data_IF_292736110122
#
_entry.id   IF_292736110122
#
_cell.length_a   1.000
_cell.length_b   1.000
_cell.length_c   1.000
_cell.angle_alpha   90.00
_cell.angle_beta   90.00
_cell.angle_gamma   90.00
#
_symmetry.space_group_name_H-M   'P 1'
#
loop_
_entity.id
_entity.type
_entity.pdbx_description
1 polymer ?
#
# COMPACT_ATOMS: atom_id res chain seq x y z
N UNK A 1 12.20 -13.24 -6.03
CA UNK A 1 12.03 -12.24 -6.95
C UNK A 1 13.05 -10.94 -6.96
N UNK A 2 12.90 -10.06 -5.47
CA UNK A 2 13.60 -8.56 -5.27
C UNK A 2 15.53 -9.50 -5.37
N UNK A 3 16.29 -10.82 -4.95
CA UNK A 3 17.20 -11.21 -4.74
C UNK A 3 17.80 -11.19 -5.98
N UNK A 4 17.31 -11.50 -7.39
CA UNK A 4 18.24 -11.95 -8.72
C UNK A 4 17.72 -10.53 -9.51
N UNK A 5 17.57 -9.42 -9.33
CA UNK A 5 17.72 -8.41 -9.64
C UNK A 5 18.19 -7.16 -9.20
N UNK A 6 18.87 -7.36 -7.76
CA UNK A 6 19.56 -6.47 -7.13
C UNK A 6 20.91 -5.83 -8.07
N UNK A 7 21.16 -6.41 -9.16
CA UNK A 7 21.95 -6.31 -9.85
C UNK A 7 21.53 -4.86 -11.43
N UNK A 8 20.20 -4.88 -11.87
CA UNK A 8 19.51 -4.38 -12.88
C UNK A 8 18.33 -3.53 -11.98
N UNK A 9 18.40 -2.72 -11.79
CA UNK A 9 16.39 -1.90 -11.43
C UNK A 9 15.52 -2.42 -12.52
N UNK A 10 14.38 -2.73 -11.83
CA UNK A 10 13.25 -3.02 -12.84
C UNK A 10 12.76 -1.08 -13.55
N UNK A 11 12.55 -1.58 -15.25
CA UNK A 11 12.29 -0.40 -15.98
C UNK A 11 10.79 0.20 -15.47
N UNK A 12 10.78 1.14 -15.75
CA UNK A 12 9.62 1.93 -15.87
C UNK A 12 8.09 0.75 -16.00
N UNK A 13 8.80 0.83 -17.37
CA UNK A 13 7.66 -0.73 -17.95
C UNK A 13 7.12 -2.02 -17.21
N UNK A 14 8.22 -2.21 -16.80
CA UNK A 14 7.94 -3.06 -15.44
C UNK A 14 7.40 -3.37 -14.10
N UNK A 15 7.38 -1.91 -13.91
CA UNK A 15 6.59 -1.52 -12.63
C UNK A 15 5.63 -1.64 -12.77
N UNK A 16 5.58 -0.58 -13.90
CA UNK A 16 3.88 -0.16 -14.40
C UNK A 16 3.33 -1.65 -14.30
N UNK A 17 3.45 -3.02 -15.28
CA UNK A 17 3.17 -3.99 -15.13
C UNK A 17 2.93 -4.46 -14.06
N UNK A 18 3.91 -4.77 -12.76
CA UNK A 18 3.81 -4.82 -11.62
C UNK A 18 2.52 -4.43 -10.80
N UNK A 19 2.53 -2.94 -11.22
CA UNK A 19 1.46 -2.20 -9.99
C UNK A 19 0.14 -2.40 -10.51
N UNK A 20 0.07 -2.17 -11.96
CA UNK A 20 -1.37 -2.56 -12.62
C UNK A 20 -1.84 -3.96 -12.04
N UNK A 21 -0.88 -5.42 -12.25
CA UNK A 21 -1.48 -6.63 -11.91
C UNK A 21 -1.83 -6.38 -10.21
N UNK A 22 -0.84 -5.50 -9.35
CA UNK A 22 -1.68 -5.51 -8.13
C UNK A 22 -3.10 -4.67 -7.78
N UNK A 23 -3.05 -3.89 -8.20
CA UNK A 23 -4.18 -3.04 -8.46
C UNK A 23 -5.49 -3.64 -8.99
N UNK A 24 -5.07 -4.42 -9.86
CA UNK A 24 -6.28 -5.35 -10.40
C UNK A 24 -7.08 -6.68 -9.60
N UNK A 25 -5.70 -7.28 -8.73
CA UNK A 25 -6.25 -7.68 -7.83
C UNK A 25 -6.99 -7.29 -6.40
N UNK A 26 -6.69 -6.13 -5.95
CA UNK A 26 -6.77 -5.43 -5.01
C UNK A 26 -8.24 -4.82 -5.27
N UNK A 27 -8.68 -4.49 -6.68
CA UNK A 27 -10.13 -4.02 -6.98
C UNK A 27 -11.01 -5.00 -6.73
N UNK A 28 -10.03 -6.44 -7.09
CA UNK A 28 -11.39 -7.56 -7.28
C UNK A 28 -12.14 -7.83 -5.60
N UNK A 29 -10.92 -7.57 -4.54
CA UNK A 29 -11.07 -7.61 -3.41
C UNK A 29 -12.43 -6.68 -2.94
N UNK A 30 -12.59 -5.25 -2.71
CA UNK A 30 -13.00 -4.11 -2.85
C UNK A 30 -14.29 -3.96 -3.35
N UNK A 31 -14.08 -4.81 -5.27
CA UNK A 31 -15.68 -4.51 -5.37
C UNK A 31 -16.42 -6.12 -4.94
N UNK A 32 -15.72 -7.04 -3.88
CA UNK A 32 -16.34 -8.04 -2.71
C UNK A 32 -17.87 -7.38 -2.15
N UNK A 33 -18.57 -8.52 -2.02
CA UNK A 33 -20.17 -7.67 -1.03
C UNK A 33 -20.28 -9.04 0.44
N UNK A 34 -19.57 -8.50 1.52
CA UNK A 34 -19.14 -7.04 2.14
C UNK A 34 -17.62 -7.32 1.03
N UNK A 35 -17.07 -5.93 1.12
CA UNK A 35 -16.06 -5.11 0.72
C UNK A 35 -14.50 -6.23 1.51
N UNK A 36 -13.68 -6.40 0.82
CA UNK A 36 -12.71 -7.21 1.54
C UNK A 36 -11.34 -6.23 1.26
N UNK A 37 -10.77 -6.11 2.35
CA UNK A 37 -9.58 -5.35 2.53
C UNK A 37 -8.37 -6.03 2.63
N UNK A 38 -6.63 -5.86 1.67
CA UNK A 38 -5.84 -6.73 2.18
C UNK A 38 -4.83 -6.87 3.27
N UNK A 39 -4.86 -5.28 3.81
CA UNK A 39 -4.05 -5.04 5.03
C UNK A 39 -2.85 -5.28 5.05
N UNK A 40 -2.02 -5.49 4.09
CA UNK A 40 -0.82 -6.02 4.48
C UNK A 40 0.04 -6.20 2.92
N UNK A 41 -0.40 -5.82 2.22
CA UNK A 41 0.36 -4.62 0.52
C UNK A 41 1.63 -4.45 1.14
N UNK A 42 2.61 -5.45 0.04
CA UNK A 42 3.56 -5.16 -0.09
C UNK A 42 4.78 -5.97 -0.92
N UNK A 43 5.96 -5.66 -1.39
CA UNK A 43 6.32 -6.43 -2.75
C UNK A 43 6.58 -7.95 -2.30
N UNK A 44 6.82 -8.63 -0.93
CA UNK A 44 6.37 -9.63 -0.37
C UNK A 44 5.80 -10.48 -1.08
N UNK A 45 4.22 -9.99 -0.90
CA UNK A 45 3.33 -10.73 -0.99
C UNK A 45 2.94 -10.62 -2.59
N UNK A 46 4.09 -10.15 -3.53
CA UNK A 46 3.45 -10.31 -4.82
C UNK A 46 4.48 -11.07 -5.75
N UNK A 47 3.38 -12.49 -5.96
CA UNK A 47 4.05 -13.60 -6.88
C UNK A 47 4.26 -13.15 -8.39
N UNK A 48 5.40 -13.18 -8.97
CA UNK A 48 5.46 -13.85 -10.37
C UNK A 48 5.17 -14.87 -11.00
N UNK A 49 3.71 -15.35 -11.97
CA UNK A 49 3.00 -16.23 -12.16
C UNK A 49 3.51 -16.42 -13.29
N UNK A 50 3.83 -15.43 -14.32
CA UNK A 50 4.50 -15.71 -15.93
C UNK A 50 5.82 -14.13 -15.96
N UNK A 51 6.51 -14.26 -16.88
CA UNK A 51 7.48 -13.44 -17.00
C UNK A 51 6.78 -12.17 -17.38
N UNK A 52 5.39 -11.79 -17.04
CA UNK A 52 4.89 -10.64 -18.11
C UNK A 52 3.63 -10.05 -16.37
N UNK A 53 3.71 -11.48 -16.11
CA UNK A 53 2.22 -11.57 -15.01
C UNK A 53 2.37 -11.52 -13.61
N UNK A 54 1.85 -11.02 -12.65
CA UNK A 54 2.20 -10.85 -11.60
C UNK A 54 0.79 -11.11 -10.34
N UNK A 55 0.70 -11.64 -9.47
CA UNK A 55 -0.64 -11.95 -8.34
C UNK A 55 -0.28 -11.63 -6.91
N UNK A 56 -1.20 -10.92 -6.39
CA UNK A 56 -1.62 -10.81 -4.89
C UNK A 56 -1.49 -12.35 -4.40
N UNK A 57 -0.58 -12.46 -3.06
CA UNK A 57 -0.73 -13.39 -2.54
C UNK A 57 -0.65 -13.22 -0.66
N UNK A 58 -0.92 -14.43 0.06
CA UNK A 58 -0.64 -13.99 1.57
C UNK A 58 -2.29 -13.40 1.87
N UNK A 59 -3.48 -13.69 1.78
CA UNK A 59 -4.69 -13.11 2.27
C UNK A 59 -4.99 -13.28 4.18
N UNK A 60 -3.73 -13.91 4.77
CA UNK A 60 -3.69 -14.39 6.05
C UNK A 60 -3.83 -12.90 6.69
N UNK A 61 -4.19 -12.09 6.67
CA UNK A 61 -4.31 -10.60 7.01
C UNK A 61 -5.66 -9.90 7.08
N UNK A 62 -6.26 -10.63 5.53
CA UNK A 62 -7.47 -10.15 4.45
C UNK A 62 -8.65 -10.06 5.97
N UNK A 63 -9.44 -9.01 5.70
CA UNK A 63 -10.70 -8.80 6.43
C UNK A 63 -11.79 -7.71 5.43
N UNK A 64 -13.09 -8.36 6.42
CA UNK A 64 -14.16 -7.30 5.62
C UNK A 64 -14.29 -6.24 6.59
N UNK A 65 -14.61 -5.02 5.64
CA UNK A 65 -14.47 -3.87 6.36
C UNK A 65 -15.50 -3.28 7.32
N UNK A 66 -14.77 -2.79 8.50
CA UNK A 66 -15.88 -2.98 9.92
C UNK A 66 -17.11 -1.77 9.58
N UNK A 67 -18.38 -2.35 9.63
CA UNK A 67 -19.48 -1.45 9.81
C UNK A 67 -19.50 0.00 10.28
N UNK A 68 -18.31 0.15 11.29
CA UNK A 68 -18.13 1.58 12.13
C UNK A 68 -17.17 1.95 12.39
N UNK A 69 -16.19 2.90 12.70
CA UNK A 69 -14.91 2.91 13.30
C UNK A 69 -14.75 2.54 14.83
N UNK A 70 -14.11 2.51 15.63
CA UNK A 70 -14.20 1.91 16.89
C UNK A 70 -14.32 3.27 17.52
N UNK A 71 -15.44 3.23 18.39
CA UNK A 71 -15.97 4.14 19.40
C UNK A 71 -15.15 3.65 20.83
N UNK A 72 -15.13 2.57 21.33
CA UNK A 72 -14.03 2.81 22.78
C UNK A 72 -12.82 2.44 22.29
N UNK A 73 -11.96 2.48 23.98
CA UNK A 73 -11.05 2.31 24.16
C UNK A 73 -10.76 0.88 24.43
N UNK A 74 -11.37 0.32 24.25
CA UNK A 74 -11.13 -1.45 24.29
C UNK A 74 -11.26 -1.67 22.78
N UNK A 75 -12.05 -1.36 22.03
CA UNK A 75 -12.49 -1.77 20.94
C UNK A 75 -10.77 -1.24 19.96
N UNK A 76 -10.97 0.29 20.44
CA UNK A 76 -9.28 1.13 20.04
C UNK A 76 -7.95 0.06 20.25
N UNK A 77 -7.78 -0.38 21.47
CA UNK A 77 -6.77 -1.30 21.67
C UNK A 77 -6.90 -2.85 21.13
N UNK A 78 -8.24 -3.74 20.79
CA UNK A 78 -8.44 -4.74 20.37
C UNK A 78 -8.19 -4.48 18.91
N UNK A 79 -8.19 -3.76 18.31
CA UNK A 79 -8.00 -2.96 16.73
C UNK A 79 -5.98 -2.81 16.43
N UNK A 80 -5.70 -1.88 17.58
CA UNK A 80 -4.37 -1.81 17.67
C UNK A 80 -3.64 -3.38 17.79
N UNK A 81 -3.78 -4.05 18.53
CA UNK A 81 -3.34 -5.39 18.90
C UNK A 81 -3.32 -6.32 17.46
N UNK A 82 -4.59 -5.93 16.56
CA UNK A 82 -4.82 -7.31 15.35
C UNK A 82 -3.88 -6.12 14.32
N UNK A 83 -3.81 -4.93 14.18
CA UNK A 83 -2.94 -4.38 13.24
C UNK A 83 -1.85 -4.74 13.51
N UNK A 84 -1.23 -4.65 14.83
CA UNK A 84 0.37 -4.92 15.04
C UNK A 84 0.71 -6.45 14.98
N UNK A 85 -0.46 -7.54 14.81
CA UNK A 85 0.19 -8.90 14.21
C UNK A 85 -0.27 -8.80 12.75
N UNK A 86 -0.83 -8.23 12.21
CA UNK A 86 -1.04 -8.57 10.20
C UNK A 86 -0.96 -7.31 9.57
N UNK A 87 -0.17 -6.56 9.98
CA UNK A 87 0.12 -5.67 8.96
C UNK A 87 1.63 -5.10 9.37
N UNK A 88 2.23 -5.04 7.94
CA UNK A 88 4.01 -4.06 8.35
C UNK A 88 3.45 -2.33 8.54
N UNK A 89 4.18 -2.51 9.56
CA UNK A 89 4.67 -0.83 9.79
C UNK A 89 4.53 0.31 8.66
N UNK A 90 5.53 -0.06 7.97
CA UNK A 90 6.07 0.74 6.71
C UNK A 90 4.83 1.34 5.85
N UNK A 91 3.73 0.32 5.48
CA UNK A 91 3.04 0.26 4.40
C UNK A 91 1.38 0.83 5.18
N UNK A 92 1.61 0.97 6.60
CA UNK A 92 0.33 1.40 7.01
C UNK A 92 0.14 2.67 6.76
N UNK A 93 -1.37 3.12 7.33
CA UNK A 93 -2.01 4.08 6.24
C UNK A 93 -1.94 4.50 7.66
N UNK A 94 -2.28 6.18 8.02
CA UNK A 94 -2.23 6.71 9.58
C UNK A 94 -3.42 6.33 10.25
N UNK A 95 -4.51 6.20 9.63
CA UNK A 95 -5.13 5.16 10.82
C UNK A 95 -5.16 4.42 11.36
N UNK A 96 -3.92 3.69 10.58
CA UNK A 96 -3.73 2.24 11.02
C UNK A 96 -2.66 2.03 12.11
N UNK A 97 -1.89 3.25 12.33
CA UNK A 97 -0.88 3.80 12.84
C UNK A 97 -1.71 4.14 14.30
N UNK A 98 -2.00 4.92 14.09
CA UNK A 98 -2.76 5.72 15.28
C UNK A 98 -4.57 5.11 15.37
N UNK A 99 -4.54 4.18 16.05
CA UNK A 99 -6.10 4.14 15.70
C UNK A 99 -7.23 5.42 16.70
N UNK A 100 -6.64 5.98 17.50
CA UNK A 100 -6.77 6.95 18.86
C UNK A 100 -7.68 8.23 17.37
N UNK A 101 -7.08 7.91 16.21
CA UNK A 101 -8.05 8.92 15.36
C UNK A 101 -9.26 8.71 15.02
N UNK A 102 -9.56 7.49 15.65
CA UNK A 102 -11.29 6.89 15.16
C UNK A 102 -11.78 6.63 14.13
N UNK A 103 -10.95 6.65 12.64
CA UNK A 103 -10.76 6.62 11.66
C UNK A 103 -11.08 5.55 11.12
N UNK A 104 -12.33 4.91 10.32
CA UNK A 104 -11.99 3.67 9.84
C UNK A 104 -10.75 3.33 8.91
N UNK A 105 -10.85 1.65 9.17
CA UNK A 105 -9.56 1.15 8.35
C UNK A 105 -10.59 0.50 7.51
N UNK A 106 -10.62 0.77 6.35
CA UNK A 106 -11.32 0.73 4.62
C UNK A 106 -10.46 0.26 3.50
N UNK A 107 -11.02 0.59 2.62
CA UNK A 107 -10.15 0.39 1.11
C UNK A 107 -9.06 1.14 1.28
N UNK A 108 -9.36 2.09 1.76
CA UNK A 108 -8.09 3.77 1.51
C UNK A 108 -7.22 2.87 1.88
N UNK A 109 -6.89 2.29 3.44
CA UNK A 109 -5.84 2.26 3.68
C UNK A 109 -5.28 0.86 2.72
N UNK A 110 -5.78 0.24 1.96
CA UNK A 110 -5.30 -0.56 1.02
C UNK A 110 -4.40 0.31 -0.13
N UNK A 111 -5.34 1.68 -0.31
CA UNK A 111 -4.73 2.40 -1.58
C UNK A 111 -3.47 3.07 -1.38
N UNK A 112 -3.55 3.49 0.24
CA UNK A 112 -2.40 4.27 0.95
C UNK A 112 -1.04 3.16 0.83
N UNK A 113 -1.43 1.40 0.62
CA UNK A 113 -0.09 0.83 0.66
C UNK A 113 -0.13 0.86 -0.83
N UNK A 114 -0.58 0.53 -1.54
CA UNK A 114 -0.58 0.58 -3.21
C UNK A 114 0.36 1.63 -3.48
N UNK A 115 -0.11 3.13 -2.99
CA UNK A 115 1.28 4.27 -2.68
C UNK A 115 2.50 3.63 -2.31
N UNK A 116 2.64 3.14 -1.19
CA UNK A 116 3.75 2.54 -0.58
C UNK A 116 4.49 1.86 -1.28
N UNK A 117 3.72 0.42 -2.11
CA UNK A 117 4.09 -0.22 -2.90
C UNK A 117 5.30 0.35 -4.50
N UNK A 118 4.35 1.26 -4.95
CA UNK A 118 4.67 1.64 -5.94
C UNK A 118 6.06 2.68 -5.78
N UNK A 119 6.39 3.40 -4.50
CA UNK A 119 8.14 4.24 -4.21
C UNK A 119 8.45 2.92 -3.84
N UNK A 120 8.24 1.65 -3.61
CA UNK A 120 9.30 1.11 -3.13
C UNK A 120 9.98 0.25 -4.12
N UNK A 121 8.45 0.06 -5.52
CA UNK A 121 9.37 -0.04 -6.80
C UNK A 121 10.03 0.63 -7.54
N UNK A 122 10.22 1.39 -7.24
CA UNK A 122 10.75 2.60 -8.41
C UNK A 122 12.14 3.07 -7.20
N UNK A 123 11.94 2.72 -5.98
CA UNK A 123 13.25 3.89 -4.87
C UNK A 123 14.06 2.37 -4.39
N UNK A 124 13.38 1.20 -4.34
CA UNK A 124 13.81 -0.19 -3.44
C UNK A 124 13.88 0.21 -1.57
N UNK A 125 13.41 1.53 -1.72
CA UNK A 125 12.87 1.70 -0.21
C UNK A 125 11.81 2.54 0.08
N UNK A 126 11.15 2.28 1.36
CA UNK A 126 9.59 2.87 1.64
C UNK A 126 9.82 4.22 1.87
N UNK A 127 9.07 5.29 1.58
CA UNK A 127 8.66 6.36 1.48
C UNK A 127 9.05 7.12 2.98
N UNK A 128 8.87 6.35 4.55
CA UNK A 128 8.59 6.70 5.69
C UNK A 128 10.04 5.68 6.63
N UNK A 129 10.89 5.30 5.83
CA UNK A 129 11.60 4.04 6.47
C UNK A 129 12.77 4.66 7.22
N UNK A 130 13.26 6.04 7.18
CA UNK A 130 14.03 7.06 7.82
C UNK A 130 13.09 7.78 9.12
N UNK A 131 11.69 7.81 8.79
CA UNK A 131 11.62 9.26 9.37
C UNK A 131 10.03 8.42 10.60
N UNK A 132 9.74 6.82 10.69
CA UNK A 132 8.86 6.73 11.41
C UNK A 132 7.96 6.92 11.33
N UNK A 133 6.83 6.39 12.79
CA UNK A 133 5.37 6.98 12.62
C UNK A 133 4.90 7.95 12.16
N UNK A 134 5.77 8.70 12.47
CA UNK A 134 5.34 10.35 12.58
C UNK A 134 5.36 10.59 10.86
N UNK A 135 6.19 10.73 10.48
CA UNK A 135 6.56 10.87 9.19
C UNK A 135 5.22 10.24 8.31
N UNK A 136 4.50 9.02 8.67
CA UNK A 136 3.77 8.42 8.00
C UNK A 136 2.34 9.35 8.72
N UNK A 137 2.04 10.10 9.96
CA UNK A 137 1.11 10.18 10.39
C UNK A 137 0.95 11.81 9.53
N UNK A 138 1.92 12.64 9.48
CA UNK A 138 2.35 13.80 9.08
C UNK A 138 2.13 13.95 7.17
N UNK A 139 2.46 12.61 6.32
CA UNK A 139 2.69 12.53 5.28
C UNK A 139 3.92 13.08 5.20
N UNK A 140 4.99 13.17 5.28
CA UNK A 140 6.05 13.81 5.16
C UNK A 140 7.43 12.59 4.56
N UNK A 141 7.42 12.49 3.25
CA UNK A 141 8.06 11.96 2.28
C UNK A 141 9.03 12.88 1.52
N UNK A 142 10.15 12.24 1.30
CA UNK A 142 10.71 12.77 -0.07
C UNK A 142 10.79 11.90 -1.35
N UNK A 143 11.05 12.40 -2.25
CA UNK A 143 11.17 11.79 -3.91
C UNK A 143 12.83 11.85 -3.64
N UNK A 144 13.47 10.57 -4.15
CA UNK A 144 14.82 10.46 -4.32
C UNK A 144 14.76 11.25 -5.77
N UNK A 145 16.48 11.99 -5.75
CA UNK A 145 16.53 12.26 -7.27
C UNK A 145 16.64 11.49 -8.22
N UNK A 146 17.35 9.96 -7.81
CA UNK A 146 17.26 9.28 -8.59
C UNK A 146 16.62 7.68 -8.40
N UNK A 147 16.10 7.00 -9.37
CA UNK A 147 16.64 7.07 -10.76
C UNK A 147 15.21 7.81 -10.95
N UNK A 148 15.66 8.85 -12.35
CA UNK A 148 14.81 9.52 -12.88
C UNK A 148 13.40 8.66 -13.95
N UNK A 149 12.49 9.25 -13.26
CA UNK A 149 11.23 8.64 -14.32
C UNK A 149 10.08 9.81 -15.48
N UNK A 150 9.70 9.13 -16.12
CA UNK A 150 8.32 9.71 -16.94
C UNK A 150 7.48 11.11 -15.70
N UNK A 151 6.95 11.95 -16.29
CA UNK A 151 6.76 12.92 -15.70
C UNK A 151 5.54 12.27 -15.23
N UNK A 152 4.44 10.96 -15.87
CA UNK A 152 3.12 10.73 -15.29
C UNK A 152 3.65 9.69 -14.45
N UNK A 153 5.07 8.80 -14.47
CA UNK A 153 5.31 8.07 -13.22
C UNK A 153 5.79 8.99 -11.63
N UNK A 154 5.83 10.13 -12.50
CA UNK A 154 6.72 11.18 -11.06
C UNK A 154 5.38 11.76 -10.25
N UNK A 155 4.18 12.03 -11.13
CA UNK A 155 2.55 12.40 -11.14
C UNK A 155 2.55 11.29 -9.52
N UNK A 156 2.49 10.03 -10.26
CA UNK A 156 1.71 8.92 -9.71
C UNK A 156 2.22 8.69 -8.38
N UNK A 157 3.78 8.72 -8.21
CA UNK A 157 4.26 8.72 -6.79
C UNK A 157 4.35 10.23 -6.02
N UNK A 158 3.96 11.32 -6.97
CA UNK A 158 4.07 12.39 -6.09
C UNK A 158 2.58 13.14 -5.85
N UNK A 159 1.42 12.61 -6.67
CA UNK A 159 -0.11 12.34 -5.93
C UNK A 159 0.00 12.05 -4.57
N UNK A 160 0.60 11.56 -4.01
CA UNK A 160 0.50 10.94 -2.64
C UNK A 160 0.49 12.21 -1.67
N UNK A 161 0.19 13.82 -1.94
CA UNK A 161 -0.37 14.17 -0.75
C UNK A 161 -1.39 14.07 -0.90
N UNK A 162 -2.75 13.58 -1.88
CA UNK A 162 -3.58 12.96 -2.87
C UNK A 162 -3.97 11.53 -2.71
N UNK A 163 -3.32 10.91 -1.74
CA UNK A 163 -3.17 9.28 -2.32
C UNK A 163 -4.55 8.49 -1.69
N UNK A 164 -5.53 9.17 -1.01
CA UNK A 164 -7.10 9.72 -1.86
C UNK A 164 -7.51 9.24 -3.30
N UNK A 165 -6.50 10.13 -4.03
CA UNK A 165 -7.00 10.14 -5.43
C UNK A 165 -6.26 8.91 -6.32
N UNK A 166 -5.40 8.31 -6.03
CA UNK A 166 -4.62 7.03 -6.66
C UNK A 166 -5.82 5.79 -6.96
N UNK A 167 -6.97 5.63 -6.58
CA UNK A 167 -8.23 5.18 -7.16
C UNK A 167 -8.82 5.81 -8.13
N UNK A 168 -8.55 6.95 -8.74
CA UNK A 168 -9.50 7.47 -9.89
C UNK A 168 -8.26 7.11 -11.10
N UNK A 169 -7.08 6.37 -10.74
CA UNK A 169 -6.53 6.27 -12.05
C UNK A 169 -6.85 4.53 -12.03
N UNK A 170 -7.70 4.05 -11.09
CA UNK A 170 -8.11 2.47 -11.50
C UNK A 170 -9.46 2.38 -11.34
N UNK A 171 -10.47 3.07 -11.93
CA UNK A 171 -11.59 3.03 -12.23
C UNK A 171 -11.41 2.95 -13.47
N UNK A 172 -12.06 1.54 -14.00
CA UNK A 172 -12.22 0.96 -14.80
C UNK A 172 -13.64 1.12 -15.04
#
# INVERSE_FOLDING_TARGET
MMNRRLRERLTEGEILQIFVDVCEGVALMHNQRPALIHRDLKVENILQSTPTSFKLCDFGSATTVAARPPATTQEIRALEADLSRHTTLQYRAPEMVDPFLRRPVDEKSDVWALGVLLYKLCYYTTPFEEHGQLAILNVQYRTPPYPVYSSKMNEMIGSSSHWDKCLTFVKF
#
